data_IF_748242306113
#
_entry.id   IF_748242306113
#
_cell.length_a   1.000
_cell.length_b   1.000
_cell.length_c   1.000
_cell.angle_alpha   90.00
_cell.angle_beta   90.00
_cell.angle_gamma   90.00
#
_symmetry.space_group_name_H-M   'P 1'
#
loop_
_entity.id
_entity.type
_entity.pdbx_description
1 polymer ?
#
# COMPACT_ATOMS: atom_id res chain seq x y z
N UNK A 1 14.80 -35.23 9.60
CA UNK A 1 14.30 -33.53 8.70
C UNK A 1 13.11 -33.34 8.23
N UNK A 2 12.31 -33.38 8.58
CA UNK A 2 10.37 -32.84 7.95
C UNK A 2 10.88 -31.63 7.64
N UNK A 3 10.98 -31.30 6.40
CA UNK A 3 10.75 -29.67 6.03
C UNK A 3 9.18 -29.80 6.01
N UNK A 4 8.87 -29.19 6.94
CA UNK A 4 7.60 -28.30 6.74
C UNK A 4 7.90 -27.17 5.47
N UNK A 5 6.84 -27.81 4.56
CA UNK A 5 6.59 -26.99 3.94
C UNK A 5 5.59 -25.99 3.75
N UNK A 6 5.75 -24.86 4.80
CA UNK A 6 4.85 -24.02 4.91
C UNK A 6 4.04 -23.51 3.72
N UNK A 7 2.85 -24.40 3.38
CA UNK A 7 2.00 -24.00 1.96
C UNK A 7 2.30 -22.82 1.61
N UNK A 8 2.66 -22.66 0.05
CA UNK A 8 2.61 -21.22 -0.53
C UNK A 8 0.70 -21.17 -0.47
N UNK A 9 0.58 -20.07 0.04
CA UNK A 9 -0.80 -19.31 -0.90
C UNK A 9 -1.17 -18.59 -1.76
N UNK A 10 -1.74 -18.95 -2.91
CA UNK A 10 -1.86 -18.19 -4.19
C UNK A 10 -3.06 -17.49 -4.75
N UNK A 11 -3.64 -16.55 -4.75
CA UNK A 11 -4.37 -16.25 -5.27
C UNK A 11 -4.23 -15.80 -6.71
N UNK A 12 -4.99 -15.97 -7.70
CA UNK A 12 -4.67 -15.73 -9.20
C UNK A 12 -5.83 -15.08 -9.98
N UNK A 13 -5.75 -14.08 -10.19
CA UNK A 13 -6.92 -13.68 -11.46
C UNK A 13 -6.72 -14.13 -13.00
N UNK A 14 -8.05 -13.82 -13.55
CA UNK A 14 -8.11 -14.36 -14.90
C UNK A 14 -7.77 -13.15 -15.30
N UNK A 15 -6.62 -13.54 -16.39
CA UNK A 15 -6.16 -12.22 -17.67
C UNK A 15 -7.48 -12.25 -18.55
N UNK A 16 -7.87 -11.33 -19.77
CA UNK A 16 -8.42 -10.90 -20.39
C UNK A 16 -7.80 -10.36 -21.85
N UNK A 17 -7.92 -10.70 -22.93
CA UNK A 17 -7.45 -10.09 -24.07
C UNK A 17 -8.59 -8.91 -24.56
N UNK A 18 -8.49 -7.95 -24.73
CA UNK A 18 -9.27 -6.47 -25.08
C UNK A 18 -9.94 -6.96 -26.54
N UNK A 19 -11.17 -7.03 -26.82
CA UNK A 19 -11.61 -7.12 -28.70
C UNK A 19 -10.69 -5.62 -29.32
N UNK A 20 -10.52 -4.45 -28.71
CA UNK A 20 -10.13 -3.51 -29.29
C UNK A 20 -8.33 -3.73 -29.43
N UNK A 21 -7.80 -4.71 -28.81
CA UNK A 21 -6.30 -4.54 -28.82
C UNK A 21 -5.77 -6.01 -28.19
N UNK A 22 -5.61 -7.33 -29.06
CA UNK A 22 -5.42 -8.42 -29.04
C UNK A 22 -3.70 -8.49 -28.46
N UNK A 23 -3.13 -7.49 -28.21
CA UNK A 23 -1.90 -7.20 -28.09
C UNK A 23 -1.84 -7.26 -26.68
N UNK A 24 -2.91 -6.34 -25.63
CA UNK A 24 -2.99 -6.28 -24.57
C UNK A 24 -3.55 -7.29 -23.50
N UNK A 25 -3.43 -7.24 -22.20
CA UNK A 25 -3.65 -8.11 -21.29
C UNK A 25 -3.81 -7.02 -20.38
N UNK A 26 -5.59 -7.41 -19.71
CA UNK A 26 -5.99 -7.20 -18.69
C UNK A 26 -6.33 -7.72 -17.53
N UNK A 27 -6.29 -7.60 -16.20
CA UNK A 27 -6.97 -8.06 -15.33
C UNK A 27 -8.44 -8.45 -15.27
N UNK A 28 -8.70 -9.75 -14.99
CA UNK A 28 -11.04 -9.36 -15.10
C UNK A 28 -10.91 -9.54 -13.95
N UNK A 29 -10.32 -9.68 -12.45
CA UNK A 29 -10.60 -10.12 -11.53
C UNK A 29 -10.25 -8.66 -10.86
N UNK A 30 -11.69 -8.24 -10.01
CA UNK A 30 -11.48 -6.38 -9.19
C UNK A 30 -12.09 -6.80 -8.62
N UNK A 31 -11.29 -6.49 -6.86
CA UNK A 31 -11.92 -6.32 -5.76
C UNK A 31 -11.66 -5.01 -4.92
N UNK A 32 -12.81 -4.37 -4.93
CA UNK A 32 -13.33 -2.72 -4.62
C UNK A 32 -13.76 -3.07 -3.11
N UNK A 33 -13.43 -1.91 -2.58
CA UNK A 33 -13.89 -1.35 -1.13
C UNK A 33 -14.40 -0.13 -0.97
N UNK A 34 -14.86 0.66 -0.37
CA UNK A 34 -15.06 2.46 -0.02
C UNK A 34 -15.54 2.05 1.29
N UNK A 35 -14.42 2.51 2.02
CA UNK A 35 -14.35 2.85 3.47
C UNK A 35 -13.09 3.78 3.53
N UNK A 36 -13.44 4.27 4.76
CA UNK A 36 -12.05 5.09 4.99
C UNK A 36 -12.53 5.64 6.46
N UNK A 37 -11.65 5.84 7.22
CA UNK A 37 -11.60 6.14 8.75
C UNK A 37 -12.16 7.47 8.97
N UNK A 38 -12.91 8.08 9.88
CA UNK A 38 -13.00 9.16 9.93
C UNK A 38 -12.33 10.57 10.45
N UNK A 39 -10.86 9.27 11.23
CA UNK A 39 -9.89 10.20 11.99
C UNK A 39 -8.55 9.23 11.99
N UNK A 40 -7.66 9.76 11.51
CA UNK A 40 -6.26 8.06 11.50
C UNK A 40 -6.06 8.35 13.00
N UNK A 41 -5.57 7.11 13.94
CA UNK A 41 -4.95 7.14 14.85
C UNK A 41 -3.39 7.10 14.56
N UNK A 42 -2.97 6.61 13.41
CA UNK A 42 -1.68 6.39 12.92
C UNK A 42 -1.54 5.12 13.13
N UNK A 43 -2.15 4.61 13.70
CA UNK A 43 -1.74 2.67 13.75
C UNK A 43 -2.56 1.92 13.31
N UNK A 44 -3.77 2.23 13.39
CA UNK A 44 -4.70 1.24 12.57
C UNK A 44 -5.81 1.75 11.60
N UNK A 45 -5.37 2.28 10.44
CA UNK A 45 -5.52 2.98 9.23
C UNK A 45 -5.60 1.44 8.38
N UNK A 46 -5.08 0.13 8.80
CA UNK A 46 -5.49 -0.67 7.86
C UNK A 46 -6.62 -1.34 8.33
N UNK A 47 -7.56 -0.78 9.20
CA UNK A 47 -8.99 -1.27 9.09
C UNK A 47 -9.75 -0.99 7.80
N UNK A 48 -9.28 0.22 7.08
CA UNK A 48 -10.05 0.25 5.39
C UNK A 48 -9.51 -0.08 4.86
N UNK A 49 -8.34 -1.48 4.35
CA UNK A 49 -8.14 -2.06 3.71
C UNK A 49 -8.67 -2.74 3.29
N UNK A 50 -8.66 -2.90 1.69
CA UNK A 50 -9.63 -3.31 1.03
C UNK A 50 -8.89 -5.19 1.02
N UNK A 51 -7.86 -5.62 0.94
CA UNK A 51 -7.30 -6.53 1.20
C UNK A 51 -5.96 -6.59 2.04
N UNK A 52 -6.37 -7.51 3.26
CA UNK A 52 -5.71 -7.43 4.06
C UNK A 52 -4.98 -8.98 4.51
N UNK A 53 -3.26 -9.07 4.27
CA UNK A 53 -2.38 -9.72 4.61
C UNK A 53 -1.95 -9.59 6.39
N UNK A 54 -2.33 -11.02 6.70
CA UNK A 54 -1.53 -11.25 7.92
C UNK A 54 -1.18 -12.88 8.65
N UNK A 55 -0.11 -12.38 9.26
CA UNK A 55 0.48 -14.57 9.89
C UNK A 55 1.03 -15.04 8.43
N UNK A 56 1.09 -14.87 7.23
CA UNK A 56 1.35 -15.85 6.40
C UNK A 56 2.89 -15.65 5.44
N UNK A 57 3.29 -16.94 5.89
CA UNK A 57 5.09 -17.13 5.38
C UNK A 57 5.00 -16.69 3.88
N UNK A 58 4.26 -17.12 3.07
CA UNK A 58 4.56 -16.74 1.91
C UNK A 58 3.16 -16.82 1.23
N UNK A 59 2.67 -15.78 1.21
CA UNK A 59 1.45 -15.11 0.30
C UNK A 59 1.82 -14.83 -1.12
N UNK A 60 1.14 -15.29 -2.18
CA UNK A 60 1.04 -14.52 -3.84
C UNK A 60 -0.08 -14.02 -4.60
N UNK A 61 0.12 -13.26 -4.96
CA UNK A 61 -1.26 -12.60 -5.71
C UNK A 61 -0.91 -12.28 -7.21
N UNK A 62 -2.01 -13.02 -8.04
CA UNK A 62 -1.12 -12.64 -9.76
C UNK A 62 -2.18 -12.11 -10.35
N UNK A 63 -2.41 -11.57 -10.88
CA UNK A 63 -3.13 -10.63 -11.81
C UNK A 63 -4.78 -9.84 -11.52
N UNK A 64 -4.60 -9.49 -10.12
CA UNK A 64 -5.70 -8.86 -9.72
C UNK A 64 -5.84 -7.56 -9.35
N UNK A 65 -6.85 -7.06 -9.58
CA UNK A 65 -6.80 -5.48 -9.50
C UNK A 65 -7.50 -5.10 -8.08
N UNK A 66 -6.77 -4.27 -6.95
CA UNK A 66 -7.35 -4.02 -5.91
C UNK A 66 -7.73 -2.80 -5.90
N UNK A 67 -8.81 -2.46 -5.21
CA UNK A 67 -8.98 -0.73 -5.22
C UNK A 67 -9.43 -0.46 -3.97
N UNK A 68 -9.54 1.01 -3.49
CA UNK A 68 -10.37 1.53 -2.53
C UNK A 68 -10.66 3.33 -3.34
N UNK A 69 -11.77 2.65 -3.24
CA UNK A 69 -12.96 3.83 -4.15
C UNK A 69 -13.06 4.97 -3.21
N UNK A 70 -12.69 4.91 -2.18
CA UNK A 70 -12.46 6.57 -1.13
C UNK A 70 -11.75 7.25 -1.00
N UNK A 71 -12.02 8.33 -1.88
CA UNK A 71 -10.85 9.40 -2.38
C UNK A 71 -10.87 10.83 -1.32
N UNK A 72 -11.27 10.70 -0.43
CA UNK A 72 -11.30 11.77 0.57
C UNK A 72 -10.78 10.67 1.81
N UNK A 73 -9.74 11.20 2.69
CA UNK A 73 -9.57 10.91 4.20
C UNK A 73 -8.60 9.63 3.42
N UNK A 74 -8.09 9.01 5.12
CA UNK A 74 -7.28 7.84 4.92
C UNK A 74 -7.97 6.62 4.22
N UNK A 75 -7.76 5.89 3.19
CA UNK A 75 -8.24 4.78 2.72
C UNK A 75 -7.29 3.58 2.27
N UNK A 76 -7.20 2.79 2.66
CA UNK A 76 -6.11 1.89 2.41
C UNK A 76 -6.79 1.16 1.32
N UNK A 77 -5.88 0.38 -0.09
CA UNK A 77 -6.07 -0.80 -0.91
C UNK A 77 -5.80 -1.96 -0.04
N UNK A 78 -4.75 -2.04 0.24
CA UNK A 78 -3.69 -3.41 0.39
C UNK A 78 -2.95 -2.87 1.75
N UNK A 79 -2.77 -3.56 2.80
CA UNK A 79 -2.00 -3.96 3.80
C UNK A 79 -1.59 -5.53 4.11
N UNK A 80 -0.24 -5.85 4.60
CA UNK A 80 0.30 -6.53 4.88
C UNK A 80 1.41 -6.80 6.23
N UNK A 81 1.24 -7.48 7.18
CA UNK A 81 1.38 -7.53 8.60
C UNK A 81 2.02 -8.74 8.42
N UNK A 82 3.49 -9.70 9.07
CA UNK A 82 3.90 -10.22 9.90
C UNK A 82 3.64 -11.38 8.86
N UNK A 83 4.40 -10.94 7.25
CA UNK A 83 3.88 -12.10 6.38
C UNK A 83 5.24 -11.55 4.82
N UNK A 84 5.41 -12.65 4.66
CA UNK A 84 6.47 -12.71 3.06
C UNK A 84 4.89 -12.33 1.76
N UNK A 85 5.11 -11.70 0.93
CA UNK A 85 4.15 -11.58 0.01
C UNK A 85 4.77 -10.91 -1.08
N UNK A 86 4.39 -11.88 -1.96
CA UNK A 86 5.03 -11.17 -3.96
C UNK A 86 3.42 -10.80 -4.46
N UNK A 87 3.61 -9.73 -4.78
CA UNK A 87 2.68 -9.31 -5.98
C UNK A 87 2.76 -9.18 -7.59
N UNK A 88 2.05 -9.64 -8.28
CA UNK A 88 3.00 -10.16 -9.92
C UNK A 88 1.36 -9.78 -10.49
N UNK A 89 1.46 -8.78 -11.61
CA UNK A 89 1.00 -8.51 -12.84
C UNK A 89 -0.11 -7.79 -11.38
N UNK A 90 -0.25 -7.00 -10.72
CA UNK A 90 -1.28 -6.21 -9.96
C UNK A 90 -1.72 -5.17 -9.99
N UNK A 91 -3.00 -4.35 -10.56
CA UNK A 91 -3.11 -3.20 -9.89
C UNK A 91 -3.36 -2.50 -8.82
N UNK A 92 -3.29 -1.86 -8.13
CA UNK A 92 -3.44 -1.84 -6.32
C UNK A 92 -3.71 -0.05 -6.30
N UNK A 93 -4.91 0.31 -6.04
CA UNK A 93 -5.01 1.99 -6.50
C UNK A 93 -5.78 2.70 -5.13
N UNK A 94 -5.43 3.31 -4.86
CA UNK A 94 -6.17 4.54 -3.81
C UNK A 94 -5.67 5.91 -3.39
N UNK A 95 -5.95 6.65 -2.70
CA UNK A 95 -5.53 8.07 -2.96
C UNK A 95 -4.75 8.54 -1.59
N UNK A 96 -4.85 8.58 -0.31
CA UNK A 96 -4.03 8.77 0.23
C UNK A 96 -3.73 6.95 1.47
N UNK A 97 -2.32 6.88 1.86
CA UNK A 97 -2.28 5.43 2.21
C UNK A 97 -2.18 4.37 1.57
N UNK A 98 -2.61 4.13 0.15
CA UNK A 98 -2.71 3.06 -0.35
C UNK A 98 -2.37 1.44 -0.18
N UNK A 99 -0.69 1.45 0.24
CA UNK A 99 -0.17 0.30 0.21
C UNK A 99 0.56 0.61 1.15
N UNK A 100 0.01 -0.51 2.45
CA UNK A 100 0.93 -0.75 3.87
C UNK A 100 1.65 -1.78 4.06
N UNK A 101 3.09 -1.52 4.30
CA UNK A 101 3.97 -2.45 4.68
C UNK A 101 4.11 -2.51 6.45
N UNK A 102 3.22 -3.35 6.86
CA UNK A 102 3.34 -3.46 8.50
C UNK A 102 4.59 -3.94 8.94
N UNK A 103 4.91 -4.07 9.97
CA UNK A 103 5.77 -4.63 11.24
C UNK A 103 6.09 -6.43 10.73
N UNK A 104 7.24 -6.53 10.20
CA UNK A 104 7.92 -8.34 10.20
C UNK A 104 7.26 -8.53 8.97
N UNK A 105 6.76 -7.55 7.77
CA UNK A 105 6.51 -7.84 6.59
C UNK A 105 7.48 -7.81 5.18
N UNK A 106 7.27 -8.63 4.88
CA UNK A 106 8.33 -8.43 3.42
C UNK A 106 7.94 -8.56 2.32
N UNK A 107 7.38 -7.84 1.17
CA UNK A 107 6.82 -7.46 0.31
C UNK A 107 7.99 -7.37 -1.12
N UNK A 108 7.44 -8.07 -2.17
CA UNK A 108 7.79 -8.35 -3.73
C UNK A 108 7.04 -7.43 -4.22
N UNK A 109 6.76 -6.58 -5.52
CA UNK A 109 6.36 -6.09 -6.36
C UNK A 109 7.10 -6.08 -7.55
N UNK A 110 6.13 -7.18 -8.53
CA UNK A 110 6.81 -7.26 -9.67
C UNK A 110 5.95 -7.07 -10.91
N UNK A 111 5.89 -6.08 -12.08
CA UNK A 111 5.26 -5.71 -13.17
C UNK A 111 3.70 -5.41 -12.78
N UNK A 112 3.38 -4.12 -11.53
CA UNK A 112 2.76 -3.95 -10.99
C UNK A 112 2.14 -2.70 -11.56
N UNK A 113 1.03 -1.92 -11.35
CA UNK A 113 0.30 -0.91 -10.81
C UNK A 113 0.09 -0.24 -9.88
N UNK A 114 0.85 0.72 -9.13
CA UNK A 114 0.26 1.55 -7.94
C UNK A 114 0.01 2.63 -8.24
N UNK A 115 -1.03 3.07 -7.53
CA UNK A 115 -1.96 4.64 -8.30
C UNK A 115 -1.98 4.97 -6.78
N UNK A 116 -1.76 6.09 -6.46
CA UNK A 116 -2.05 7.35 -5.69
C UNK A 116 -1.90 8.13 -5.46
N UNK A 117 -2.03 9.25 -4.39
CA UNK A 117 -2.05 10.46 -4.27
C UNK A 117 -0.76 11.28 -3.32
N UNK A 118 -0.84 10.49 -1.86
CA UNK A 118 0.26 10.96 -0.82
C UNK A 118 0.50 9.68 0.31
N UNK A 119 1.63 9.58 0.56
CA UNK A 119 1.94 8.55 1.13
C UNK A 119 2.04 7.27 0.44
N UNK A 120 1.40 6.57 -0.71
CA UNK A 120 0.59 5.89 -1.69
C UNK A 120 1.49 4.03 -0.90
N UNK A 121 2.99 4.85 -1.11
CA UNK A 121 3.38 3.36 -0.47
C UNK A 121 3.69 3.57 1.59
N UNK A 122 3.55 2.84 2.27
CA UNK A 122 3.82 3.67 3.58
C UNK A 122 4.33 2.18 4.41
N UNK A 123 5.17 2.45 5.34
CA UNK A 123 5.29 1.56 6.24
C UNK A 123 6.56 0.97 6.77
N UNK A 124 6.31 0.17 7.61
CA UNK A 124 7.56 -0.30 8.28
C UNK A 124 8.40 -2.00 8.48
N UNK A 125 7.90 -2.24 7.23
CA UNK A 125 8.45 -3.59 7.15
C UNK A 125 9.59 -3.29 5.92
N UNK A 126 9.92 -3.97 5.11
CA UNK A 126 11.08 -4.66 4.19
C UNK A 126 9.84 -4.26 2.64
N UNK A 127 9.79 -3.49 1.45
CA UNK A 127 9.77 -3.26 0.65
C UNK A 127 10.24 -3.36 -0.60
N UNK A 128 10.10 -4.22 -1.56
CA UNK A 128 11.44 -4.41 -2.87
C UNK A 128 10.03 -4.45 -4.00
N UNK A 129 9.90 -2.88 -4.92
CA UNK A 129 9.42 -3.02 -6.20
C UNK A 129 10.22 -2.57 -7.48
N UNK A 130 9.71 -3.69 -8.42
CA UNK A 130 10.62 -3.97 -9.56
C UNK A 130 10.02 -3.76 -10.65
N UNK A 131 10.38 -3.61 -11.46
CA UNK A 131 10.09 -3.60 -13.33
C UNK A 131 8.33 -2.69 -13.26
N UNK A 132 7.99 -2.01 -12.36
CA UNK A 132 6.12 -1.84 -11.95
C UNK A 132 6.28 -0.47 -12.48
N UNK A 133 4.95 0.27 -12.66
CA UNK A 133 4.71 1.69 -12.53
C UNK A 133 4.08 2.46 -11.16
N UNK A 134 4.55 3.38 -10.55
CA UNK A 134 3.84 4.03 -9.46
C UNK A 134 3.27 5.68 -10.03
N UNK A 135 2.48 5.37 -10.26
CA UNK A 135 0.87 6.49 -10.83
C UNK A 135 0.67 7.71 -10.12
N UNK A 136 0.91 8.68 -10.06
CA UNK A 136 0.73 9.58 -9.85
C UNK A 136 -0.68 10.62 -9.31
N UNK A 137 -1.95 10.64 -8.54
CA UNK A 137 -2.85 11.04 -9.19
C UNK A 137 -2.76 12.45 -8.76
N UNK A 138 -2.04 13.11 -7.85
CA UNK A 138 -2.12 14.89 -8.07
C UNK A 138 -0.60 14.93 -6.70
N UNK A 139 -0.37 16.42 -6.60
CA UNK A 139 0.34 16.78 -5.41
C UNK A 139 0.56 15.35 -4.41
N UNK A 140 2.01 15.44 -3.92
CA UNK A 140 2.18 14.73 -2.37
C UNK A 140 3.24 13.70 -2.75
N UNK A 141 3.46 12.92 -1.94
CA UNK A 141 4.91 12.20 -2.23
C UNK A 141 4.33 10.74 -2.34
N UNK A 142 5.34 9.94 -3.26
CA UNK A 142 5.32 8.42 -3.60
C UNK A 142 5.34 7.35 -1.56
N UNK A 143 6.34 7.39 -1.56
CA UNK A 143 6.87 7.00 0.11
C UNK A 143 6.38 7.94 1.00
N UNK A 144 6.58 7.85 2.15
CA UNK A 144 6.77 7.22 3.40
C UNK A 144 6.63 6.21 4.91
N UNK A 145 7.94 6.02 4.72
CA UNK A 145 8.67 5.01 5.81
C UNK A 145 9.09 5.51 7.16
N UNK A 146 8.70 4.66 7.83
CA UNK A 146 9.44 4.34 9.25
C UNK A 146 10.34 3.38 9.20
N UNK A 147 11.15 4.02 9.32
CA UNK A 147 12.60 3.53 9.17
C UNK A 147 13.34 2.23 10.70
N UNK A 148 13.71 1.69 11.10
CA UNK A 148 14.64 0.82 12.20
C UNK A 148 15.46 1.10 12.82
N UNK A 149 15.89 0.73 13.72
CA UNK A 149 17.70 1.05 13.84
C UNK A 149 18.19 0.10 13.32
N UNK A 150 17.84 -1.48 13.26
CA UNK A 150 18.14 -2.81 12.60
C UNK A 150 18.66 -2.54 11.52
N UNK A 151 18.50 -1.59 10.88
CA UNK A 151 18.08 -1.42 9.15
C UNK A 151 17.67 -2.19 8.12
N UNK A 152 17.15 -2.64 8.26
CA UNK A 152 15.98 -4.12 7.65
C UNK A 152 14.90 -3.25 7.02
N UNK A 153 14.33 -2.27 7.69
CA UNK A 153 12.94 -2.01 7.17
C UNK A 153 13.88 -0.88 5.99
N UNK A 154 13.17 -0.88 5.18
CA UNK A 154 13.32 0.24 4.25
C UNK A 154 12.08 0.18 2.58
N UNK A 155 11.74 1.23 2.06
CA UNK A 155 11.19 1.28 0.77
C UNK A 155 12.23 1.15 -0.47
N UNK A 156 12.76 0.26 -1.27
CA UNK A 156 13.75 0.06 -2.34
C UNK A 156 12.58 -0.19 -3.97
N UNK A 157 12.82 1.03 -4.24
CA UNK A 157 11.85 1.05 -6.11
C UNK A 157 13.51 0.44 -6.96
N UNK A 158 13.35 0.28 -7.79
CA UNK A 158 14.22 -0.21 -8.87
C UNK A 158 13.50 -0.52 -10.22
N UNK A 159 14.46 -0.16 -11.04
CA UNK A 159 13.78 -0.21 -12.58
C UNK A 159 12.52 -0.51 -12.93
N UNK A 160 11.66 0.67 -12.45
CA UNK A 160 10.19 0.99 -12.35
C UNK A 160 9.93 2.52 -12.97
N UNK A 161 8.88 2.63 -13.34
CA UNK A 161 8.53 3.69 -14.22
C UNK A 161 7.57 5.08 -13.03
N UNK A 162 8.06 6.45 -13.06
CA UNK A 162 7.37 6.76 -11.82
C UNK A 162 6.44 8.39 -12.93
N UNK A 163 5.14 7.92 -12.90
CA UNK A 163 4.55 9.33 -13.80
C UNK A 163 2.97 9.50 -13.18
N UNK A 164 2.66 10.34 -14.29
CA UNK A 164 1.03 10.89 -13.68
C UNK A 164 0.07 9.67 -13.93
N UNK A 165 -0.50 9.63 -12.67
CA UNK A 165 -2.13 8.00 -13.17
C UNK A 165 -2.69 9.30 -14.86
N UNK A 166 -3.22 8.03 -15.33
CA UNK A 166 -4.30 8.58 -16.02
C UNK A 166 -5.44 9.19 -15.77
N UNK A 167 -6.12 8.63 -14.37
CA UNK A 167 -6.91 9.10 -13.79
C UNK A 167 -7.17 10.36 -13.22
N UNK A 168 -5.27 11.47 -12.75
CA UNK A 168 -5.23 12.13 -12.48
C UNK A 168 -6.51 13.67 -13.21
N UNK A 169 -6.63 14.57 -12.06
CA UNK A 169 -7.57 15.78 -13.18
C UNK A 169 -6.46 16.29 -14.11
N UNK A 170 -7.46 16.06 -15.31
CA UNK A 170 -7.09 16.34 -16.80
C UNK A 170 -7.14 17.71 -16.53
N UNK A 171 -6.21 18.68 -17.13
CA UNK A 171 -5.45 20.10 -17.55
C UNK A 171 -4.52 20.66 -16.29
N UNK A 172 -4.57 21.56 -15.78
CA UNK A 172 -4.13 22.63 -15.17
C UNK A 172 -3.06 21.69 -13.90
N UNK A 173 -3.63 20.43 -13.13
CA UNK A 173 -3.74 19.58 -12.44
C UNK A 173 -3.06 18.63 -11.77
N UNK A 174 -2.45 18.57 -13.53
CA UNK A 174 -1.24 17.43 -13.88
C UNK A 174 -0.37 17.68 -12.23
N UNK A 175 -0.42 16.86 -11.51
CA UNK A 175 1.41 16.98 -10.75
C UNK A 175 2.59 17.36 -11.12
N UNK A 176 2.59 18.23 -12.49
CA UNK A 176 4.02 18.65 -13.10
C UNK A 176 4.93 18.95 -11.73
N UNK A 177 5.91 18.75 -11.49
CA UNK A 177 6.90 19.49 -10.42
C UNK A 177 6.39 19.46 -8.99
N UNK A 178 5.70 18.36 -8.67
CA UNK A 178 4.68 17.99 -7.37
C UNK A 178 4.44 17.39 -6.68
N UNK A 179 5.37 15.90 -7.07
CA UNK A 179 5.67 15.09 -6.28
C UNK A 179 6.87 14.59 -5.81
N UNK A 180 6.98 14.60 -4.62
CA UNK A 180 8.20 13.70 -3.86
C UNK A 180 8.55 12.38 -4.44
N UNK A 181 9.51 11.87 -4.40
CA UNK A 181 9.73 10.64 -4.70
C UNK A 181 9.81 9.91 -2.99
N UNK A 182 10.25 10.51 -2.15
CA UNK A 182 9.41 10.27 -0.81
C UNK A 182 9.73 11.31 0.32
N UNK A 183 9.16 10.99 1.13
CA UNK A 183 9.49 11.45 2.39
C UNK A 183 9.70 10.91 4.12
N UNK A 184 10.30 11.31 5.04
CA UNK A 184 10.82 10.62 6.28
C UNK A 184 9.17 10.41 7.49
N UNK A 185 8.95 9.07 7.62
CA UNK A 185 7.77 9.24 8.44
C UNK A 185 8.02 9.22 9.80
N UNK A 186 9.61 8.61 9.90
CA UNK A 186 10.25 9.08 11.61
C UNK A 186 11.70 9.21 10.95
N UNK A 187 12.84 10.02 11.70
CA UNK A 187 14.11 9.74 11.65
C UNK A 187 15.39 9.19 10.84
N UNK A 188 14.35 7.91 10.46
CA UNK A 188 15.22 6.50 10.72
C UNK A 188 15.12 6.23 9.47
N UNK A 189 13.76 6.85 8.81
CA UNK A 189 13.19 6.75 7.31
C UNK A 189 14.83 6.20 6.46
N UNK A 190 13.96 5.31 5.75
CA UNK A 190 15.23 4.78 4.35
C UNK A 190 13.96 4.36 3.23
N UNK A 191 14.33 5.27 1.87
CA UNK A 191 13.68 4.98 0.85
C UNK A 191 15.10 5.35 0.02
N UNK A 192 14.79 3.89 -1.05
CA UNK A 192 16.03 4.48 -2.63
C UNK A 192 15.39 4.07 -3.80
N UNK A 193 15.46 4.92 -4.62
CA UNK A 193 15.19 5.14 -6.25
C UNK A 193 16.31 4.44 -7.12
N UNK A 194 16.04 3.69 -7.69
CA UNK A 194 17.49 2.55 -8.29
C UNK A 194 17.11 2.11 -10.25
N UNK A 195 17.61 3.27 -11.03
CA UNK A 195 17.65 2.77 -12.33
C UNK A 195 16.17 3.43 -12.53
N UNK A 196 15.80 4.11 -12.40
CA UNK A 196 14.10 4.50 -12.37
C UNK A 196 13.69 5.32 -13.38
N UNK A 197 12.63 5.33 -14.13
CA UNK A 197 12.36 6.21 -15.10
C UNK A 197 11.30 7.31 -15.02
N UNK A 198 12.01 8.39 -14.59
CA UNK A 198 11.40 9.28 -13.58
C UNK A 198 10.76 10.35 -14.51
N UNK A 199 9.48 10.53 -14.78
CA UNK A 199 8.80 11.70 -15.54
C UNK A 199 8.77 13.08 -15.26
N UNK A 200 8.08 14.32 -15.79
CA UNK A 200 8.56 15.59 -15.01
C UNK A 200 7.27 15.98 -13.59
N UNK A 201 6.97 14.82 -13.73
CA UNK A 201 5.68 15.00 -12.04
C UNK A 201 6.78 15.59 -11.06
N UNK A 202 8.26 14.64 -10.92
CA UNK A 202 9.06 14.74 -9.74
C UNK A 202 9.34 16.44 -9.53
N UNK A 203 9.03 17.20 -7.93
CA UNK A 203 10.13 17.92 -7.82
C UNK A 203 11.31 17.82 -7.74
N UNK A 204 11.93 19.18 -8.38
CA UNK A 204 13.25 19.48 -8.65
C UNK A 204 13.99 18.59 -7.11
N UNK A 205 13.93 19.39 -6.07
CA UNK A 205 14.87 18.34 -4.84
C UNK A 205 14.55 16.95 -4.59
N UNK A 206 13.60 16.31 -5.56
CA UNK A 206 13.33 15.32 -5.69
C UNK A 206 12.75 14.13 -4.45
N UNK A 207 13.41 14.67 -3.08
CA UNK A 207 12.50 14.22 -1.74
C UNK A 207 12.36 15.53 -1.35
N UNK A 208 11.21 15.32 -0.16
CA UNK A 208 10.86 16.05 0.79
C UNK A 208 11.13 15.76 2.55
N UNK A 209 11.21 17.40 3.11
CA UNK A 209 11.25 16.38 4.83
C UNK A 209 9.21 16.43 5.14
N UNK A 210 9.30 16.05 5.84
CA UNK A 210 8.20 15.78 6.81
C UNK A 210 7.14 17.05 6.72
N UNK A 211 7.58 17.75 7.35
CA UNK A 211 7.06 18.96 7.99
C UNK A 211 8.06 20.16 7.92
N UNK A 212 7.63 20.91 7.40
CA UNK A 212 8.87 22.44 7.54
C UNK A 212 8.95 22.64 8.86
N UNK A 213 7.72 22.38 9.88
CA UNK A 213 8.00 22.62 11.38
C UNK A 213 8.79 21.23 12.20
N UNK A 214 8.09 19.80 11.60
CA UNK A 214 8.48 18.63 11.78
C UNK A 214 9.72 18.15 10.97
N UNK A 215 10.63 18.84 10.42
CA UNK A 215 11.31 17.63 9.34
C UNK A 215 11.71 16.16 9.70
N UNK A 216 11.74 15.67 10.32
CA UNK A 216 12.05 13.95 10.90
C UNK A 216 13.03 13.86 10.02
N UNK A 217 14.28 14.65 10.30
CA UNK A 217 15.57 14.01 9.54
C UNK A 217 16.71 13.81 10.94
N UNK A 218 17.24 13.33 10.83
CA UNK A 218 18.45 12.53 11.59
C UNK A 218 19.63 12.34 10.71
N UNK A 219 20.96 11.69 11.44
CA UNK A 219 22.05 10.99 10.45
C UNK A 219 21.67 9.66 10.21
N UNK A 220 20.83 9.16 10.43
CA UNK A 220 20.18 7.75 10.13
C UNK A 220 19.03 7.87 9.24
N UNK A 221 18.35 8.60 8.92
CA UNK A 221 17.92 8.98 7.71
C UNK A 221 18.58 8.76 6.23
N UNK A 222 17.85 7.85 5.57
CA UNK A 222 18.55 7.44 4.15
C UNK A 222 17.39 7.90 2.77
N UNK A 223 17.53 8.69 2.24
CA UNK A 223 16.54 8.88 0.98
C UNK A 223 17.90 8.78 -0.28
N UNK A 224 17.46 8.21 -1.00
CA UNK A 224 18.57 7.87 -1.79
C UNK A 224 18.08 7.54 -3.15
N UNK A 225 18.53 8.41 -4.14
CA UNK A 225 18.51 7.89 -5.48
C UNK A 225 20.06 7.56 -6.56
N UNK A 226 19.84 6.76 -7.28
CA UNK A 226 21.03 5.76 -8.13
C UNK A 226 20.62 5.95 -9.57
N UNK A 227 21.60 6.38 -10.37
CA UNK A 227 21.29 6.21 -12.17
C UNK A 227 19.59 6.73 -12.49
N UNK A 228 18.85 7.42 -11.72
CA UNK A 228 17.59 7.70 -12.59
C UNK A 228 18.04 8.61 -13.82
N UNK A 229 16.52 8.12 -14.88
CA UNK A 229 16.61 9.02 -15.77
C UNK A 229 14.86 9.56 -16.11
N UNK A 230 15.10 10.18 -16.92
CA UNK A 230 13.89 10.63 -17.95
C UNK A 230 13.79 12.55 -17.25
N UNK A 231 12.57 12.86 -17.87
CA UNK A 231 12.64 14.72 -17.55
C UNK A 231 12.49 15.21 -16.10
N UNK A 232 12.10 13.99 -15.22
CA UNK A 232 12.17 14.43 -13.64
C UNK A 232 13.43 13.74 -12.87
N UNK A 233 14.49 12.88 -13.83
CA UNK A 233 15.52 12.38 -13.41
C UNK A 233 17.17 13.19 -13.08
N UNK A 234 16.72 14.38 -13.89
CA UNK A 234 18.05 15.30 -13.92
C UNK A 234 18.04 15.27 -11.98
N UNK A 235 19.49 15.73 -11.74
CA UNK A 235 19.73 15.36 -10.45
C UNK A 235 19.97 16.49 -10.03
N UNK A 236 20.61 17.67 -11.08
CA UNK A 236 21.20 19.26 -10.78
C UNK A 236 20.43 20.21 -9.42
N UNK A 237 18.84 19.61 -9.40
CA UNK A 237 17.78 20.44 -8.68
C UNK A 237 18.07 19.61 -7.26
N UNK A 238 18.74 18.53 -6.81
CA UNK A 238 18.62 17.36 -5.64
C UNK A 238 19.70 18.21 -5.17
N UNK A 239 19.33 18.63 -3.64
CA UNK A 239 20.30 19.13 -2.82
C UNK A 239 20.84 17.72 -1.90
N UNK A 240 22.48 17.59 -2.68
CA UNK A 240 23.32 16.94 -1.64
C UNK A 240 24.11 17.39 -0.76
N UNK A 241 24.49 16.05 -0.20
CA UNK A 241 25.61 16.19 0.73
C UNK A 241 26.30 14.54 0.70
N UNK A 242 27.52 14.86 0.46
CA UNK A 242 28.33 13.71 0.69
C UNK A 242 28.08 13.14 2.42
N UNK A 243 27.45 11.90 2.43
CA UNK A 243 27.21 10.90 3.84
C UNK A 243 27.42 11.41 4.82
N UNK A 244 29.03 12.21 4.79
CA UNK A 244 29.75 12.73 6.11
C UNK A 244 29.56 13.52 6.36
N UNK A 245 28.09 14.35 6.62
CA UNK A 245 27.54 15.14 7.15
C UNK A 245 26.59 15.34 7.70
N UNK A 246 25.56 16.29 8.03
CA UNK A 246 24.31 16.28 8.49
C UNK A 246 23.18 15.96 7.43
N UNK A 247 22.24 15.84 7.96
CA UNK A 247 20.99 15.57 6.94
C UNK A 247 19.97 16.93 7.33
N UNK A 248 20.00 17.58 6.56
CA UNK A 248 19.13 18.88 6.57
C UNK A 248 17.97 19.17 5.74
N UNK A 249 17.19 19.92 5.78
CA UNK A 249 16.37 20.30 4.91
C UNK A 249 16.79 20.94 3.29
N UNK A 250 18.41 21.25 3.53
CA UNK A 250 18.75 21.50 2.57
C UNK A 250 19.88 20.53 1.55
N UNK A 251 19.53 19.22 2.43
CA UNK A 251 20.74 18.41 2.10
C UNK A 251 20.18 16.99 1.89
N UNK A 252 18.86 16.97 1.81
CA UNK A 252 17.74 15.71 2.13
C UNK A 252 17.93 14.94 0.62
N UNK A 253 18.86 14.57 -0.06
CA UNK A 253 18.94 13.69 -1.01
C UNK A 253 20.23 13.26 -1.17
N UNK A 254 20.54 11.66 -1.03
CA UNK A 254 21.54 10.87 -1.55
C UNK A 254 21.72 10.59 -2.72
N UNK A 255 22.70 10.75 -3.27
CA UNK A 255 22.92 10.16 -4.95
C UNK A 255 23.78 9.12 -4.89
N UNK A 256 23.56 8.18 -5.22
CA UNK A 256 24.61 7.08 -4.75
C UNK A 256 25.28 6.54 -5.66
N UNK A 257 26.94 6.29 -5.84
CA UNK A 257 27.71 5.95 -6.45
C UNK A 257 27.71 4.71 -7.24
N UNK A 258 27.93 3.91 -8.23
CA UNK A 258 27.83 2.55 -8.08
C UNK A 258 27.90 2.10 -7.13
N UNK A 259 29.26 1.68 -6.02
CA UNK A 259 29.45 0.58 -5.14
C UNK A 259 28.72 0.22 -4.14
N UNK A 260 27.82 1.87 -3.45
CA UNK A 260 27.09 2.04 -2.78
C UNK A 260 25.76 1.96 -3.19
N UNK A 261 25.45 1.85 -4.75
CA UNK A 261 24.22 1.30 -4.89
C UNK A 261 24.27 -0.14 -5.12
N UNK A 262 25.25 -0.76 -4.93
CA UNK A 262 25.64 -2.56 -5.20
C UNK A 262 24.94 -3.21 -3.87
N UNK A 263 25.16 -2.24 -2.82
CA UNK A 263 24.40 -2.48 -1.21
C UNK A 263 22.84 -2.48 -1.41
N UNK A 264 22.06 -2.20 -2.38
CA UNK A 264 20.47 -2.22 -2.69
C UNK A 264 20.12 -2.88 -3.30
N UNK A 265 20.27 -4.29 -3.18
CA UNK A 265 19.85 -5.45 -4.11
C UNK A 265 19.05 -6.47 -3.35
N UNK A 266 18.11 -7.19 -4.17
CA UNK A 266 17.55 -7.85 -3.74
C UNK A 266 17.72 -8.71 -2.51
N UNK A 267 18.49 -9.56 -2.77
CA UNK A 267 18.98 -11.10 -1.63
C UNK A 267 19.73 -9.56 -0.56
N UNK A 268 20.22 -8.40 -0.69
CA UNK A 268 20.82 -7.95 0.71
C UNK A 268 19.87 -7.31 1.39
N UNK A 269 18.75 -6.77 0.66
CA UNK A 269 17.39 -6.08 1.42
C UNK A 269 16.61 -7.57 2.05
N UNK A 270 16.74 -8.30 1.46
CA UNK A 270 15.68 -9.62 2.17
C UNK A 270 16.27 -10.83 2.88
N UNK A 271 17.78 -10.22 2.86
CA UNK A 271 18.61 -11.69 3.61
C UNK A 271 18.42 -11.44 5.22
N UNK A 272 18.26 -9.99 6.15
CA UNK A 272 17.84 -10.66 7.45
C UNK A 272 16.76 -10.52 7.57
N UNK A 273 15.74 -10.79 6.84
CA UNK A 273 13.74 -11.31 7.13
C UNK A 273 14.03 -12.87 6.59
N UNK A 274 14.72 -13.59 6.37
CA UNK A 274 14.92 -14.88 5.59
C UNK A 274 14.69 -14.87 4.00
N UNK A 275 15.64 -14.45 3.24
CA UNK A 275 15.81 -13.97 2.33
C UNK A 275 14.84 -14.05 0.75
N UNK A 276 14.99 -14.52 -0.03
CA UNK A 276 13.75 -14.41 -1.13
C UNK A 276 13.26 -15.43 -1.72
N UNK A 277 13.15 -16.43 -0.57
CA UNK A 277 12.56 -17.77 -1.07
C UNK A 277 10.90 -17.62 -1.48
N UNK A 278 10.15 -16.68 -0.65
CA UNK A 278 8.95 -16.41 -0.69
C UNK A 278 8.54 -15.87 -2.29
N UNK A 279 9.62 -15.50 -3.21
CA UNK A 279 9.02 -14.70 -4.64
C UNK A 279 9.55 -15.63 -5.97
N UNK A 280 8.73 -15.42 -6.93
CA UNK A 280 8.64 -15.90 -7.77
C UNK A 280 9.25 -15.19 -8.80
N UNK A 281 10.64 -15.53 -9.15
CA UNK A 281 11.30 -14.92 -10.43
C UNK A 281 10.88 -15.11 -11.50
N UNK A 282 10.07 -16.30 -11.54
CA UNK A 282 9.68 -16.71 -13.10
C UNK A 282 8.18 -16.62 -13.42
N UNK A 283 8.00 -15.57 -13.17
CA UNK A 283 6.97 -14.52 -13.29
C UNK A 283 7.44 -13.54 -14.31
N UNK A 284 6.93 -13.92 -15.67
CA UNK A 284 7.48 -13.02 -16.88
C UNK A 284 6.07 -11.95 -17.08
N UNK A 285 6.81 -10.65 -16.36
CA UNK A 285 5.89 -9.46 -16.99
C UNK A 285 6.17 -9.14 -18.29
N UNK A 286 5.11 -9.42 -19.36
CA UNK A 286 5.05 -8.94 -20.45
C UNK A 286 4.79 -7.46 -20.63
N UNK A 287 5.47 -6.66 -21.90
CA UNK A 287 4.58 -5.34 -22.57
C UNK A 287 3.23 -5.52 -22.78
N UNK A 288 3.20 -6.30 -23.29
CA UNK A 288 1.94 -6.61 -23.82
C UNK A 288 0.90 -6.56 -22.71
N UNK A 289 1.02 -6.95 -21.45
CA UNK A 289 0.33 -6.89 -19.90
C UNK A 289 0.41 -5.30 -19.56
N UNK A 290 0.59 -4.43 -20.41
CA UNK A 290 0.36 -2.60 -20.36
C UNK A 290 -0.89 -2.87 -19.80
N UNK A 291 -1.47 -2.83 -18.24
CA UNK A 291 -2.41 -2.78 -17.52
C UNK A 291 -3.63 -0.98 -17.48
N UNK A 292 -4.14 -1.01 -18.62
CA UNK A 292 -4.52 0.14 -19.13
C UNK A 292 -5.92 0.13 -17.28
N UNK A 293 -6.16 1.59 -17.40
CA UNK A 293 -6.69 1.92 -15.87
C UNK A 293 -8.04 1.46 -15.98
N UNK A 294 -8.21 0.06 -15.22
CA UNK A 294 -10.00 -0.35 -14.91
C UNK A 294 -10.51 0.54 -14.59
N UNK A 295 -11.41 0.90 -15.04
CA UNK A 295 -12.95 1.70 -15.12
C UNK A 295 -13.47 2.07 -13.88
N UNK A 296 -12.61 3.03 -13.07
CA UNK A 296 -13.42 3.32 -11.61
C UNK A 296 -14.11 3.76 -11.23
N UNK A 297 -15.57 3.70 -12.33
CA UNK A 297 -17.22 3.96 -12.17
C UNK A 297 -17.57 2.82 -10.90
N UNK A 298 -18.83 3.29 -10.20
CA UNK A 298 -19.44 1.90 -9.31
C UNK A 298 -19.48 0.40 -10.10
N UNK A 299 -19.22 -0.01 -10.06
CA UNK A 299 -19.86 -1.99 -10.79
C UNK A 299 -21.12 -1.78 -10.16
N UNK A 300 -21.96 -1.70 -11.13
CA UNK A 300 -23.41 -2.09 -11.56
C UNK A 300 -23.53 -3.07 -10.54
N UNK A 301 -24.36 -3.25 -9.21
CA UNK A 301 -24.46 -4.04 -8.59
C UNK A 301 -25.20 -5.31 -9.63
N UNK A 302 -24.84 -6.62 -9.44
CA UNK A 302 -25.38 -7.45 -9.78
C UNK A 302 -26.79 -7.91 -9.84
N UNK A 303 -27.74 -7.67 -10.45
CA UNK A 303 -28.91 -7.76 -9.62
C UNK A 303 -29.19 -9.58 -9.91
N UNK A 304 -29.44 -10.00 -8.97
CA UNK A 304 -29.61 -11.38 -8.23
C UNK A 304 -30.35 -12.08 -9.46
N UNK A 305 -29.76 -12.86 -10.38
CA UNK A 305 -30.12 -13.25 -11.01
C UNK A 305 -31.53 -14.66 -10.19
N UNK A 306 -32.59 -14.90 -10.07
CA UNK A 306 -33.28 -15.78 -9.51
C UNK A 306 -33.13 -16.89 -9.76
N UNK A 307 -32.16 -17.36 -8.62
CA UNK A 307 -32.23 -18.97 -8.16
C UNK A 307 -33.50 -19.75 -8.40
N UNK A 308 -33.89 -20.19 -9.81
CA UNK A 308 -35.06 -20.84 -9.60
C UNK A 308 -34.06 -22.25 -8.92
N UNK A 309 -34.74 -22.56 -7.54
CA UNK A 309 -34.47 -23.31 -6.82
C UNK A 309 -35.37 -24.84 -6.97
N UNK A 310 -34.92 -25.71 -8.21
CA UNK A 310 -35.29 -27.24 -8.36
C UNK A 310 -35.38 -27.53 -6.81
N UNK A 311 -36.71 -27.41 -6.22
CA UNK A 311 -36.99 -28.42 -5.04
C UNK A 311 -37.03 -30.02 -5.47
N UNK A 312 -35.82 -30.95 -5.44
CA UNK A 312 -36.36 -32.20 -5.40
C UNK A 312 -37.07 -32.52 -4.35
N UNK A 313 -38.03 -33.05 -4.33
CA UNK A 313 -38.89 -34.15 -2.88
C UNK A 313 -38.65 -34.99 -2.52
N UNK A 314 -37.31 -35.66 -1.53
CA UNK A 314 -36.88 -36.03 -0.76
C UNK A 314 -37.99 -36.45 0.55
N UNK A 315 -38.90 -36.88 0.70
CA UNK A 315 -39.79 -36.80 1.86
C UNK A 315 -39.12 -37.16 3.31
N UNK A 316 -39.49 -36.37 4.16
CA UNK A 316 -39.41 -37.20 5.38
C UNK A 316 -40.29 -36.29 6.40
N UNK A 317 -41.34 -36.74 7.21
CA UNK A 317 -42.45 -36.32 8.12
C UNK A 317 -42.13 -36.38 9.26
N UNK A 318 -42.22 -35.79 9.91
CA UNK A 318 -43.01 -35.95 11.55
C UNK A 318 -43.35 -34.56 12.11
N UNK A 319 -44.22 -34.95 13.60
CA UNK A 319 -45.41 -33.98 13.71
C UNK A 319 -45.45 -32.60 13.99
N UNK A 320 -46.63 -32.57 14.05
CA UNK A 320 -47.30 -30.93 14.39
C UNK A 320 -47.73 -31.01 16.07
N UNK A 321 -47.31 -30.02 16.79
CA UNK A 321 -47.59 -30.05 18.17
C UNK A 321 -47.83 -28.61 18.38
N UNK A 322 -48.63 -28.12 18.90
CA UNK A 322 -50.39 -26.81 18.88
C UNK A 322 -49.92 -26.05 20.07
N UNK A 323 -50.14 -24.82 19.87
CA UNK A 323 -50.98 -23.78 20.55
C UNK A 323 -50.57 -23.10 21.86
N UNK A 324 -51.03 -21.80 21.77
CA UNK A 324 -50.72 -20.48 22.87
C UNK A 324 -50.43 -19.44 22.88
N UNK A 325 -51.10 -18.01 22.53
CA UNK A 325 -51.59 -17.02 23.63
C UNK A 325 -50.88 -16.74 24.72
N UNK A 326 -51.23 -15.62 24.82
CA UNK A 326 -52.01 -14.17 24.66
C UNK A 326 -50.95 -12.87 24.95
N UNK A 327 -51.42 -11.99 24.75
CA UNK A 327 -50.90 -10.47 24.88
C UNK A 327 -50.68 -9.84 26.27
N UNK A 328 -50.32 -9.17 26.25
CA UNK A 328 -50.19 -7.86 27.76
C UNK A 328 -49.54 -6.53 27.52
N UNK A 329 -50.28 -5.53 27.36
CA UNK A 329 -49.28 -4.11 27.43
C UNK A 329 -49.40 -3.68 28.27
N UNK A 330 -48.40 -2.50 28.67
CA UNK A 330 -49.20 -0.89 29.11
C UNK A 330 -47.72 -0.26 29.15
N UNK A 331 -47.96 1.32 29.38
CA UNK A 331 -47.04 2.51 29.31
C UNK A 331 -47.18 2.66 31.42
N UNK A 332 -45.85 3.62 30.83
CA UNK A 332 -45.85 4.96 30.71
C UNK A 332 -44.49 5.92 31.58
N UNK A 333 -44.10 6.85 30.95
CA UNK A 333 -43.60 8.33 31.43
C UNK A 333 -42.73 7.99 32.91
N UNK A 334 -41.70 9.33 32.13
CA UNK A 334 -40.88 9.68 32.92
C UNK A 334 -39.85 10.75 32.73
N UNK A 335 -40.33 11.74 31.99
CA UNK A 335 -39.14 12.85 31.83
C UNK A 335 -38.38 14.06 33.02
N UNK A 336 -37.41 14.08 32.60
CA UNK A 336 -36.54 14.74 34.03
C UNK A 336 -35.47 15.23 33.18
N UNK A 337 -34.61 16.72 33.32
CA UNK A 337 -33.93 18.10 32.78
C UNK A 337 -32.48 17.95 33.55
N UNK A 338 -31.78 17.81 32.64
CA UNK A 338 -30.48 18.95 32.79
C UNK A 338 -29.86 18.57 34.24
N UNK A 339 -28.39 18.38 33.91
CA UNK A 339 -26.96 19.51 34.32
C UNK A 339 -25.88 19.69 33.73
N UNK A 340 -25.56 20.05 33.45
CA UNK A 340 -23.85 20.53 32.72
C UNK A 340 -23.24 20.02 34.12
N UNK A 341 -21.65 19.07 34.21
CA UNK A 341 -20.15 19.36 34.31
C UNK A 341 -19.26 18.93 33.73
N UNK A 342 -18.37 19.41 33.62
CA UNK A 342 -17.09 19.41 32.93
C UNK A 342 -16.28 19.17 33.68
N UNK A 343 -15.19 18.28 33.75
CA UNK A 343 -13.60 18.35 34.33
C UNK A 343 -12.87 17.09 33.97
N UNK A 344 -11.61 17.06 33.70
CA UNK A 344 -10.46 16.33 32.59
C UNK A 344 -10.55 14.49 33.18
N UNK A 345 -9.86 14.06 32.54
CA UNK A 345 -9.16 12.81 32.93
C UNK A 345 -8.00 12.73 32.35
N UNK A 346 -7.07 12.29 33.45
CA UNK A 346 -5.79 12.70 33.02
C UNK A 346 -4.61 11.48 32.67
N UNK A 347 -3.50 11.85 32.04
CA UNK A 347 -2.13 10.98 31.45
C UNK A 347 -2.12 9.57 32.20
N UNK A 348 -2.25 8.17 31.66
CA UNK A 348 -1.71 7.23 31.80
C UNK A 348 -0.41 6.87 30.86
N UNK A 349 0.59 6.67 31.62
CA UNK A 349 1.89 6.36 31.05
C UNK A 349 2.02 5.00 31.32
N UNK A 350 2.45 4.05 30.61
CA UNK A 350 2.56 2.68 30.53
C UNK A 350 3.68 2.31 29.81
N UNK A 351 5.17 2.09 30.49
CA UNK A 351 6.37 1.73 30.57
C UNK A 351 5.99 -0.19 29.85
N UNK A 352 6.26 -0.55 28.56
CA UNK A 352 6.74 -1.62 28.60
C UNK A 352 8.19 -2.04 28.86
N UNK A 353 8.13 -3.13 29.88
CA UNK A 353 9.01 -3.94 30.57
C UNK A 353 9.48 -4.77 29.30
N UNK A 354 10.22 -5.08 28.94
CA UNK A 354 10.93 -6.34 28.04
C UNK A 354 10.91 -7.30 28.49
N UNK A 355 10.42 -8.27 27.33
CA UNK A 355 10.14 -9.93 27.86
C UNK A 355 11.65 -10.40 26.95
N UNK A 356 12.05 -11.25 27.14
CA UNK A 356 13.08 -11.78 26.46
C UNK A 356 12.51 -12.77 25.88
N UNK A 357 12.90 -13.67 24.31
CA UNK A 357 12.85 -15.19 24.78
C UNK A 357 14.05 -15.22 23.62
#
# INVERSE_FOLDING_TARGET
>A
MLADVCPCTAVKGQITTPASDPGKLNNSVRIARKRALLQSDGYHNDATATFKISNSPDFKIYNIDIEQLQTTKIALAFAAFSSNVGLYGCTIAAFQDTFFVGPHANVYIHGCIIRGKVDYLYGWGVLWVESSVLASRALGAIVAWNGDLSKTSGAYISNSRIESSIDAKKGSLTPVGQVALGRPWTKTARTAFLSCELSKVIIPTGFSVWWNSDPRLSSETSLAEYNSKGPGGTTSGRKVVQRQGEVDSNHLSYILDEERAKQFNINTVFAPTGGTGFIDFDYKYTAAQAQEVPDMSPIAKSTSGTQTQRHDAGGHVLPKGRSGLRRGSSRSHGRRKTHHRSHPLPSTEVMMKSCRL
#
